data_IF_932800522416
#
_entry.id   IF_932800522416
#
_cell.length_a   1.000
_cell.length_b   1.000
_cell.length_c   1.000
_cell.angle_alpha   90.00
_cell.angle_beta   90.00
_cell.angle_gamma   90.00
#
_symmetry.space_group_name_H-M   'P 1'
#
loop_
_entity.id
_entity.type
_entity.pdbx_description
1 polymer ?
#
# COMPACT_ATOMS: atom_id res chain seq x y z
N UNK A 1 18.33 -6.59 11.92
CA UNK A 1 17.76 -8.23 11.66
C UNK A 1 17.92 -8.37 10.13
N UNK A 2 18.57 -9.36 10.09
CA UNK A 2 19.39 -9.53 8.63
C UNK A 2 18.23 -9.55 7.69
N UNK A 3 18.44 -9.99 6.26
CA UNK A 3 17.32 -9.87 5.59
C UNK A 3 16.53 -11.13 5.07
N UNK A 4 16.98 -11.92 5.79
CA UNK A 4 16.14 -13.39 5.88
C UNK A 4 15.30 -13.22 7.22
N UNK A 5 15.71 -12.98 8.21
CA UNK A 5 14.53 -12.50 9.52
C UNK A 5 13.53 -11.95 8.55
N UNK A 6 14.11 -10.61 8.03
CA UNK A 6 12.88 -9.63 7.67
C UNK A 6 12.05 -10.40 7.06
N UNK A 7 12.09 -10.81 6.02
CA UNK A 7 11.42 -11.55 4.99
C UNK A 7 10.71 -13.07 5.80
N UNK A 8 10.84 -13.65 6.47
CA UNK A 8 10.65 -14.52 7.30
C UNK A 8 9.01 -14.27 8.72
N UNK A 9 9.59 -13.04 8.72
CA UNK A 9 8.80 -12.56 10.27
C UNK A 9 7.97 -11.03 9.55
N UNK A 10 8.17 -10.76 8.84
CA UNK A 10 7.44 -9.52 8.19
C UNK A 10 5.85 -9.73 8.43
N UNK A 11 4.88 -8.87 8.94
CA UNK A 11 3.81 -8.89 8.84
C UNK A 11 2.99 -7.57 8.79
N UNK A 12 1.99 -7.94 8.90
CA UNK A 12 0.78 -6.62 8.91
C UNK A 12 0.35 -6.05 10.21
N UNK A 13 0.85 -4.85 10.83
CA UNK A 13 0.65 -4.17 12.01
C UNK A 13 -0.72 -3.54 11.64
N UNK A 14 -1.93 -4.06 12.15
CA UNK A 14 -3.21 -3.18 11.98
C UNK A 14 -3.44 -2.16 12.81
N UNK A 15 -2.55 -1.79 13.97
CA UNK A 15 -2.77 -0.62 14.93
C UNK A 15 -1.19 0.34 15.01
N UNK A 16 -1.15 1.66 14.05
CA UNK A 16 0.03 2.62 14.40
C UNK A 16 -0.18 3.89 14.81
N UNK A 17 0.80 4.32 15.36
CA UNK A 17 1.05 5.35 16.13
C UNK A 17 2.20 6.28 15.52
N UNK A 18 2.47 7.15 15.78
CA UNK A 18 3.44 8.20 15.75
C UNK A 18 4.67 7.87 16.44
N UNK A 19 5.99 7.82 15.56
CA UNK A 19 5.72 9.00 14.52
C UNK A 19 5.40 7.63 13.38
N UNK A 20 5.47 8.68 12.23
CA UNK A 20 5.67 8.44 10.74
C UNK A 20 7.19 7.77 10.46
N UNK A 21 7.56 7.19 9.22
CA UNK A 21 8.39 7.46 9.08
C UNK A 21 8.70 9.19 8.15
N UNK A 22 9.97 9.47 8.63
CA UNK A 22 10.44 10.93 8.10
C UNK A 22 11.85 10.53 7.78
N UNK A 23 12.20 11.85 7.20
CA UNK A 23 13.74 12.35 6.77
C UNK A 23 14.35 10.99 5.97
N UNK A 24 15.68 10.67 6.19
CA UNK A 24 16.01 9.98 5.34
C UNK A 24 15.29 8.12 5.46
N UNK A 25 14.65 7.81 6.69
CA UNK A 25 13.84 6.87 6.77
C UNK A 25 12.60 6.75 5.67
N UNK A 26 12.04 7.51 5.71
CA UNK A 26 11.28 8.24 4.34
C UNK A 26 11.45 7.67 2.60
N UNK A 27 13.25 8.35 3.45
CA UNK A 27 13.64 8.46 1.33
C UNK A 27 14.14 6.94 1.26
N UNK A 28 14.42 5.77 2.15
CA UNK A 28 15.06 4.78 2.06
C UNK A 28 13.29 3.53 1.28
N UNK A 29 12.42 4.19 1.89
CA UNK A 29 11.10 3.40 1.87
C UNK A 29 11.29 3.82 0.25
N UNK A 30 11.11 5.42 0.03
CA UNK A 30 10.87 5.16 -1.55
C UNK A 30 11.89 4.79 -2.42
N UNK A 31 13.15 4.99 -1.79
CA UNK A 31 14.06 4.49 -2.79
C UNK A 31 14.40 2.55 -3.13
N UNK A 32 13.55 2.08 -1.87
CA UNK A 32 13.24 0.73 -2.06
C UNK A 32 11.76 0.39 -3.14
N UNK A 33 10.95 1.25 -2.90
CA UNK A 33 10.33 1.17 -4.05
C UNK A 33 10.72 0.77 -5.42
N UNK A 34 11.76 1.77 -5.67
CA UNK A 34 11.98 2.27 -7.10
C UNK A 34 13.09 0.65 -7.45
N UNK A 35 12.98 -0.07 -6.43
CA UNK A 35 13.93 -1.80 -6.80
C UNK A 35 13.12 -2.76 -7.29
N UNK A 36 11.31 -2.51 -7.33
CA UNK A 36 10.77 -3.39 -7.73
C UNK A 36 10.84 -3.88 -9.08
N UNK A 37 10.82 -5.29 -9.49
CA UNK A 37 10.85 -6.02 -10.54
C UNK A 37 9.94 -4.90 -11.95
N UNK A 38 10.88 -4.72 -12.91
CA UNK A 38 9.81 -3.83 -14.04
C UNK A 38 10.43 -4.01 -15.06
N UNK A 39 9.84 -4.54 -16.02
CA UNK A 39 9.68 -5.48 -17.20
C UNK A 39 10.29 -4.12 -18.13
N UNK A 40 10.56 -4.37 -18.87
CA UNK A 40 11.54 -2.67 -20.06
C UNK A 40 11.71 -1.64 -19.43
N UNK A 41 11.81 -1.12 -18.16
CA UNK A 41 11.87 -0.27 -17.17
C UNK A 41 11.00 0.79 -17.91
N UNK A 42 9.82 0.34 -17.86
CA UNK A 42 8.69 1.19 -17.75
C UNK A 42 8.30 2.48 -16.71
N UNK A 43 8.80 1.74 -15.18
CA UNK A 43 8.37 2.05 -14.02
C UNK A 43 6.68 2.68 -14.10
N UNK A 44 5.84 1.55 -13.75
CA UNK A 44 4.68 1.68 -14.18
C UNK A 44 4.10 1.92 -12.85
N UNK A 45 4.52 3.16 -11.94
CA UNK A 45 4.04 3.42 -10.92
C UNK A 45 3.84 4.63 -10.76
N UNK A 46 3.26 5.34 -9.69
CA UNK A 46 2.85 6.40 -8.93
C UNK A 46 2.58 6.14 -7.52
N UNK A 47 2.80 7.27 -6.57
CA UNK A 47 2.71 7.11 -5.51
C UNK A 47 2.10 8.29 -4.80
N UNK A 48 1.15 8.17 -3.92
CA UNK A 48 0.83 9.73 -2.97
C UNK A 48 1.11 9.57 -1.66
N UNK A 49 2.09 10.34 -1.12
CA UNK A 49 2.15 10.14 0.38
C UNK A 49 1.33 10.88 0.49
N UNK A 50 0.71 10.76 1.79
CA UNK A 50 -0.26 11.29 2.51
C UNK A 50 -0.19 11.44 3.89
N UNK A 51 0.23 12.32 4.78
CA UNK A 51 0.30 13.00 5.86
C UNK A 51 -0.32 13.88 6.23
N UNK A 52 -0.45 13.96 7.82
CA UNK A 52 -1.72 15.43 8.49
C UNK A 52 -2.25 15.76 7.46
N UNK A 53 -2.50 16.81 6.86
CA UNK A 53 -3.93 17.36 6.05
C UNK A 53 -3.86 16.34 4.79
N UNK A 54 -2.87 15.63 4.60
CA UNK A 54 -3.15 14.74 3.30
C UNK A 54 -4.03 13.41 4.00
N UNK A 55 -3.83 13.29 4.98
CA UNK A 55 -4.94 12.11 6.12
C UNK A 55 -6.36 12.38 5.44
N UNK A 56 -6.66 13.96 6.15
CA UNK A 56 -7.72 14.41 5.71
C UNK A 56 -8.28 14.52 4.72
N UNK A 57 -7.06 15.32 3.51
CA UNK A 57 -7.99 15.08 2.06
C UNK A 57 -8.38 13.99 1.60
N UNK A 58 -7.54 13.23 1.81
CA UNK A 58 -8.02 11.28 1.73
C UNK A 58 -9.42 10.66 1.90
N UNK A 59 -9.30 11.11 3.43
CA UNK A 59 -10.60 10.82 4.38
C UNK A 59 -11.87 12.00 3.56
N UNK A 60 -11.98 13.00 3.29
CA UNK A 60 -12.80 13.52 2.55
C UNK A 60 -13.05 13.24 1.38
N UNK A 61 -12.40 12.50 0.28
CA UNK A 61 -12.30 11.58 -1.03
C UNK A 61 -13.38 10.43 -0.26
N UNK A 62 -12.86 9.72 0.49
CA UNK A 62 -13.40 8.64 0.55
C UNK A 62 -15.07 8.85 1.53
N UNK A 63 -15.13 9.90 2.02
CA UNK A 63 -16.42 10.29 2.66
C UNK A 63 -17.46 10.55 0.84
N UNK A 64 -16.93 11.19 0.66
CA UNK A 64 -17.79 11.88 -0.98
C UNK A 64 -17.82 10.98 -1.68
N UNK A 65 -17.15 9.68 -1.61
CA UNK A 65 -17.19 8.77 -2.65
C UNK A 65 -18.14 7.45 -1.72
N UNK A 66 -18.52 7.39 -0.11
CA UNK A 66 -19.43 6.84 0.17
C UNK A 66 -20.92 7.44 -0.17
N UNK A 67 -20.93 8.43 0.43
CA UNK A 67 -21.86 9.36 -0.09
C UNK A 67 -22.88 9.12 -1.47
N UNK A 68 -21.91 10.07 -2.69
CA UNK A 68 -22.25 9.57 -3.94
C UNK A 68 -22.50 7.90 -4.21
N UNK A 69 -22.18 6.73 -3.55
CA UNK A 69 -22.65 5.28 -3.84
C UNK A 69 -23.37 4.74 -2.82
N UNK A 70 -24.37 5.90 -2.06
CA UNK A 70 -25.31 5.72 -1.50
C UNK A 70 -24.93 4.79 -0.19
N UNK A 71 -23.72 4.73 0.64
CA UNK A 71 -23.06 3.46 1.43
C UNK A 71 -24.13 4.29 2.73
N UNK A 72 -24.42 3.32 3.45
CA UNK A 72 -24.91 3.22 4.77
C UNK A 72 -24.20 4.38 5.63
N UNK A 73 -25.45 4.98 6.95
CA UNK A 73 -24.79 6.00 7.34
C UNK A 73 -23.65 5.58 8.07
N UNK A 74 -23.40 4.66 8.75
CA UNK A 74 -21.88 4.17 9.19
C UNK A 74 -21.09 4.06 9.00
N UNK A 75 -21.16 3.47 7.50
CA UNK A 75 -20.17 4.01 6.30
C UNK A 75 -19.74 4.89 5.92
N UNK A 76 -20.71 5.97 5.70
CA UNK A 76 -20.55 7.39 5.73
C UNK A 76 -19.61 7.64 7.13
N UNK A 77 -19.64 7.77 8.25
CA UNK A 77 -19.12 7.88 9.25
C UNK A 77 -18.07 8.00 9.27
N UNK A 78 -17.88 6.40 9.39
CA UNK A 78 -16.72 5.88 8.78
C UNK A 78 -15.32 6.18 8.34
N UNK A 79 -15.53 6.55 7.12
CA UNK A 79 -15.01 6.68 5.79
C UNK A 79 -14.00 8.00 6.02
N UNK A 80 -14.19 9.03 6.55
CA UNK A 80 -13.30 10.01 6.86
C UNK A 80 -12.06 9.63 8.26
N UNK A 81 -12.12 8.62 8.40
CA UNK A 81 -11.48 7.95 9.93
C UNK A 81 -10.74 6.77 9.19
N UNK A 82 -10.81 6.31 8.33
CA UNK A 82 -10.01 5.56 7.20
C UNK A 82 -8.79 5.59 7.56
N UNK A 83 -8.25 6.99 6.82
CA UNK A 83 -6.63 7.12 6.44
C UNK A 83 -5.96 7.46 7.82
N UNK A 84 -6.92 8.25 9.01
CA UNK A 84 -6.23 8.21 10.03
C UNK A 84 -5.92 7.15 10.78
N UNK A 85 -6.03 6.02 10.92
CA UNK A 85 -5.47 4.66 11.33
C UNK A 85 -4.16 4.63 11.41
N UNK A 86 -3.51 5.49 10.52
CA UNK A 86 -1.86 5.31 10.89
C UNK A 86 -1.59 7.08 10.78
N UNK A 87 -0.31 7.32 11.03
CA UNK A 87 -0.13 8.84 10.57
C UNK A 87 1.06 9.12 9.39
N UNK A 88 0.33 7.78 8.57
CA UNK A 88 1.18 8.21 6.77
C UNK A 88 0.54 7.01 6.23
N UNK A 89 -0.14 7.58 5.15
CA UNK A 89 -0.66 6.80 3.80
C UNK A 89 0.12 6.72 2.57
N UNK A 90 0.11 5.99 2.24
CA UNK A 90 1.24 6.09 0.68
C UNK A 90 -0.18 5.40 -0.83
N UNK A 91 -1.02 6.07 -0.91
CA UNK A 91 -1.59 5.58 -2.19
C UNK A 91 -0.53 5.04 -3.28
N UNK A 92 -0.45 3.54 -2.97
CA UNK A 92 -0.07 2.91 -4.44
C UNK A 92 -0.78 2.79 -5.77
N UNK A 93 -0.12 3.06 -6.88
CA UNK A 93 -0.95 3.05 -8.07
C UNK A 93 -0.65 2.18 -9.29
N UNK A 94 -0.70 1.75 -9.62
CA UNK A 94 -0.14 0.97 -11.01
C UNK A 94 -0.62 2.11 -12.23
N UNK A 95 0.27 3.10 -12.72
CA UNK A 95 0.13 3.83 -13.90
C UNK A 95 0.62 3.28 -15.13
N UNK A 96 -0.42 2.59 -15.95
CA UNK A 96 -0.71 2.07 -17.08
C UNK A 96 0.34 2.88 -17.78
N UNK A 97 0.91 2.01 -18.55
CA UNK A 97 2.08 2.48 -19.87
C UNK A 97 1.54 1.72 -20.95
N UNK A 98 1.16 2.14 -22.13
CA UNK A 98 0.56 1.15 -23.57
C UNK A 98 2.30 0.83 -23.51
N UNK A 99 2.73 -0.64 -23.85
CA UNK A 99 3.51 -1.28 -24.44
C UNK A 99 3.20 -2.73 -24.95
N UNK A 100 3.83 -2.50 -26.19
CA UNK A 100 3.57 -4.72 -27.05
C UNK A 100 4.55 -5.39 -26.48
N UNK A 101 5.17 -5.33 -25.50
CA UNK A 101 5.72 -6.79 -25.06
C UNK A 101 5.22 -6.60 -22.95
N UNK A 102 4.77 -5.63 -22.74
CA UNK A 102 4.26 -5.58 -21.39
C UNK A 102 2.74 -5.69 -21.02
N UNK A 103 1.92 -6.57 -20.81
CA UNK A 103 1.12 -5.92 -20.23
C UNK A 103 0.55 -5.66 -18.89
N UNK A 104 -1.01 -5.25 -18.67
CA UNK A 104 -0.93 -4.42 -17.88
C UNK A 104 -1.41 -5.15 -16.50
N UNK A 105 -1.46 -6.48 -16.80
CA UNK A 105 -1.02 -7.19 -15.56
C UNK A 105 0.49 -7.42 -14.88
N UNK A 106 1.19 -7.40 -15.48
CA UNK A 106 3.05 -7.48 -15.15
C UNK A 106 2.71 -5.84 -14.48
N UNK A 107 2.76 -4.97 -15.10
CA UNK A 107 2.52 -3.66 -14.64
C UNK A 107 1.57 -3.68 -13.05
N UNK A 108 0.86 -4.45 -12.96
CA UNK A 108 -0.16 -4.09 -11.21
C UNK A 108 0.52 -4.82 -10.87
N UNK A 109 1.28 -6.10 -11.21
CA UNK A 109 2.42 -6.62 -10.29
C UNK A 109 3.80 -5.99 -10.01
N UNK A 110 4.10 -5.27 -10.89
CA UNK A 110 5.31 -4.86 -10.92
C UNK A 110 4.88 -3.51 -9.77
N UNK A 111 4.00 -2.68 -9.78
CA UNK A 111 3.71 -1.61 -8.56
C UNK A 111 3.52 -2.71 -6.97
N UNK A 112 2.80 -3.49 -7.11
CA UNK A 112 2.39 -4.63 -6.10
C UNK A 112 3.38 -4.83 -4.91
N UNK A 113 4.79 -5.13 -6.21
CA UNK A 113 6.40 -5.27 -5.58
C UNK A 113 6.81 -4.06 -4.86
N UNK A 114 6.10 -3.42 -5.57
CA UNK A 114 6.96 -1.97 -4.82
C UNK A 114 6.09 -1.62 -3.74
N UNK A 115 4.73 -1.89 -3.52
CA UNK A 115 4.24 -1.53 -2.44
C UNK A 115 4.90 -2.75 -1.19
N UNK A 116 5.27 -3.90 -1.50
CA UNK A 116 6.05 -4.95 -0.63
C UNK A 116 7.36 -4.49 0.01
N UNK A 117 8.29 -3.69 -1.05
CA UNK A 117 9.49 -3.80 -0.99
C UNK A 117 9.02 -2.11 0.14
N UNK A 118 8.47 -0.96 0.24
CA UNK A 118 8.07 -0.20 0.96
C UNK A 118 8.39 -0.68 1.91
N UNK A 119 7.37 -2.01 2.36
CA UNK A 119 6.62 -2.01 3.96
C UNK A 119 7.77 -2.97 4.20
N UNK A 120 8.48 -3.37 3.29
CA UNK A 120 10.18 -4.25 3.83
C UNK A 120 11.17 -3.24 4.59
N UNK A 121 10.99 -2.10 3.66
CA UNK A 121 11.78 -0.95 4.34
C UNK A 121 11.49 -0.29 5.58
N UNK A 122 10.20 -0.18 5.65
CA UNK A 122 9.84 0.27 6.88
C UNK A 122 10.56 -0.99 7.98
N UNK A 123 10.09 -2.11 7.81
CA UNK A 123 9.90 -2.67 8.80
C UNK A 123 11.50 -2.98 9.43
N UNK A 124 12.60 -2.59 8.11
CA UNK A 124 13.79 -3.15 8.28
C UNK A 124 14.42 -1.47 9.26
N UNK A 125 13.87 -0.53 8.99
CA UNK A 125 14.13 0.43 10.32
C UNK A 125 13.50 0.82 11.45
N UNK A 126 12.64 -0.49 11.75
CA UNK A 126 12.05 -0.41 12.93
C UNK A 126 10.42 0.27 12.99
N UNK A 127 10.01 0.86 11.77
CA UNK A 127 8.43 1.08 11.40
C UNK A 127 7.78 -0.32 11.16
N UNK A 128 6.55 -0.16 10.88
CA UNK A 128 5.81 -1.48 10.37
C UNK A 128 4.48 -0.44 9.26
N UNK A 129 3.80 -1.33 8.82
CA UNK A 129 2.79 -1.30 8.20
C UNK A 129 1.69 -2.47 7.90
N UNK A 130 0.81 -1.82 7.07
CA UNK A 130 -0.27 -2.56 6.89
C UNK A 130 -0.75 -2.03 4.96
N UNK A 131 -0.92 -2.67 4.52
CA UNK A 131 -1.22 -3.01 3.13
C UNK A 131 -2.49 -3.23 3.43
N UNK A 132 -3.82 -2.06 2.47
CA UNK A 132 -4.93 -2.44 2.60
C UNK A 132 -5.49 -2.07 1.19
N UNK A 133 -6.36 -2.74 0.95
CA UNK A 133 -7.11 -2.55 -0.79
C UNK A 133 -8.82 -2.03 -0.38
N UNK A 134 -9.50 -3.06 -0.46
CA UNK A 134 -11.50 -2.84 -0.59
C UNK A 134 -12.17 -1.84 -1.44
N UNK A 135 -12.81 -1.57 -1.30
CA UNK A 135 -13.75 -0.91 -1.86
C UNK A 135 -13.36 0.10 -2.77
N UNK A 136 -12.87 1.35 -2.03
CA UNK A 136 -11.85 2.79 -1.88
C UNK A 136 -11.15 2.48 -3.24
N UNK A 137 -10.42 1.19 -3.16
CA UNK A 137 -9.24 0.93 -4.47
C UNK A 137 -9.76 0.51 -5.57
N UNK A 138 -11.30 0.22 -5.78
CA UNK A 138 -11.70 -0.24 -7.46
C UNK A 138 -13.05 0.56 -6.98
N UNK A 139 -13.17 2.36 -6.95
CA UNK A 139 -13.93 3.07 -6.68
C UNK A 139 -13.54 4.53 -7.58
N UNK A 140 -14.36 4.37 -8.72
CA UNK A 140 -14.16 5.60 -10.01
C UNK A 140 -14.13 6.66 -9.40
N UNK A 141 -14.65 7.22 -8.32
CA UNK A 141 -14.73 8.35 -7.73
C UNK A 141 -13.61 8.91 -7.43
N UNK A 142 -13.21 7.89 -6.50
CA UNK A 142 -11.99 7.50 -5.82
C UNK A 142 -10.47 7.80 -6.94
N UNK A 143 -10.47 7.16 -7.69
CA UNK A 143 -9.56 7.39 -8.82
C UNK A 143 -9.55 8.71 -9.66
N UNK A 144 -10.73 9.33 -9.82
CA UNK A 144 -10.98 10.83 -10.47
C UNK A 144 -10.36 12.03 -9.40
N UNK A 145 -10.72 11.53 -8.02
CA UNK A 145 -10.60 12.81 -7.12
C UNK A 145 -9.10 12.42 -6.83
N UNK A 146 -8.37 11.18 -7.00
CA UNK A 146 -6.85 11.44 -7.11
C UNK A 146 -6.04 11.96 -8.92
N UNK A 147 -6.86 11.90 -9.73
CA UNK A 147 -6.48 12.42 -10.56
C UNK A 147 -5.91 11.09 -11.68
N UNK A 148 -6.32 10.33 -11.57
CA UNK A 148 -5.84 8.83 -12.12
C UNK A 148 -6.81 8.62 -13.42
N UNK A 149 -5.94 8.01 -14.67
CA UNK A 149 -6.72 7.75 -15.98
C UNK A 149 -7.67 6.56 -15.66
N UNK A 150 -8.84 6.21 -16.68
CA UNK A 150 -9.33 4.79 -16.73
C UNK A 150 -8.38 3.83 -16.38
N UNK A 151 -7.10 3.96 -16.87
CA UNK A 151 -6.51 2.84 -17.13
C UNK A 151 -5.83 2.72 -16.16
N UNK A 152 -5.67 3.56 -15.09
CA UNK A 152 -4.75 3.35 -13.87
C UNK A 152 -5.62 2.86 -13.11
N UNK A 153 -4.53 1.71 -12.15
CA UNK A 153 -5.48 1.12 -10.56
C UNK A 153 -5.02 1.72 -9.57
N UNK A 154 -5.44 1.93 -8.51
CA UNK A 154 -5.08 1.74 -7.57
C UNK A 154 -4.86 0.25 -6.67
N UNK A 155 -3.40 0.30 -6.66
CA UNK A 155 -3.16 -1.27 -6.13
C UNK A 155 -3.43 -1.28 -4.35
N UNK A 156 -3.46 -0.32 -3.91
CA UNK A 156 -3.84 -0.58 -2.47
C UNK A 156 -3.01 0.42 -1.63
N UNK A 157 -3.90 0.81 -0.31
CA UNK A 157 -3.15 1.88 0.46
C UNK A 157 -2.18 1.37 1.61
N UNK A 158 -0.69 1.76 1.45
CA UNK A 158 0.07 1.42 2.25
C UNK A 158 -0.18 2.19 3.65
N UNK A 159 -0.69 1.78 4.80
CA UNK A 159 -0.55 2.68 6.28
C UNK A 159 0.86 2.38 6.84
N UNK A 160 1.52 3.10 7.19
CA UNK A 160 2.76 3.33 7.43
C UNK A 160 2.90 4.24 9.02
N UNK A 161 3.82 3.33 10.39
CA UNK A 161 3.64 4.09 11.61
C UNK A 161 4.40 3.45 12.61
N UNK A 162 4.37 3.93 13.23
CA UNK A 162 5.10 2.76 14.43
C UNK A 162 4.23 2.11 15.18
N UNK A 163 4.91 0.60 15.43
CA UNK A 163 3.83 -0.47 16.22
C UNK A 163 3.17 0.00 17.50
N UNK A 164 2.00 -0.06 17.54
CA UNK A 164 1.41 0.57 18.91
C UNK A 164 1.64 -0.84 19.90
N UNK A 165 1.62 -2.10 19.57
CA UNK A 165 2.02 -2.92 19.77
C UNK A 165 2.82 -3.86 19.52
N UNK A 166 3.37 -5.14 19.71
CA UNK A 166 3.92 -6.12 19.55
C UNK A 166 3.00 -7.21 19.50
N UNK A 167 3.11 -7.75 17.99
CA UNK A 167 2.07 -8.79 17.53
C UNK A 167 2.47 -10.13 17.54
N UNK A 168 1.57 -10.76 18.56
CA UNK A 168 2.42 -11.94 18.91
C UNK A 168 2.53 -13.11 17.68
N UNK A 169 3.15 -14.09 17.99
CA UNK A 169 3.38 -14.80 17.03
C UNK A 169 2.77 -15.91 16.52
N UNK A 170 2.62 -15.56 15.09
CA UNK A 170 1.68 -16.37 14.21
C UNK A 170 2.74 -17.63 13.34
N UNK A 171 2.64 -19.06 13.60
CA UNK A 171 3.26 -19.66 12.53
C UNK A 171 2.89 -19.51 10.93
N UNK A 172 3.97 -19.64 10.13
CA UNK A 172 3.99 -19.31 9.00
C UNK A 172 2.83 -20.71 8.50
N UNK A 173 2.29 -20.50 7.26
CA UNK A 173 2.13 -21.43 6.35
C UNK A 173 2.66 -22.42 6.11
N UNK A 174 2.18 -23.64 6.09
CA UNK A 174 2.91 -24.61 5.37
C UNK A 174 3.49 -24.67 3.95
N UNK A 175 4.71 -24.60 3.67
CA UNK A 175 5.39 -24.10 2.80
C UNK A 175 4.79 -25.59 1.51
N UNK A 176 5.40 -26.85 2.14
CA UNK A 176 4.92 -28.07 1.19
C UNK A 176 3.26 -28.10 0.55
N UNK A 177 2.27 -27.34 0.99
CA UNK A 177 1.45 -27.34 0.49
C UNK A 177 1.18 -26.27 -0.79
N UNK A 178 2.24 -25.22 -0.98
CA UNK A 178 2.37 -24.69 -1.92
C UNK A 178 3.27 -24.86 -3.29
N UNK A 179 4.61 -25.58 -2.66
CA UNK A 179 5.32 -26.10 -3.69
C UNK A 179 5.12 -27.31 -4.03
N UNK A 180 5.60 -27.66 -5.54
CA UNK A 180 5.51 -28.90 -6.37
C UNK A 180 6.65 -28.67 -6.92
N UNK A 181 7.34 -29.98 -6.99
CA UNK A 181 8.80 -30.12 -7.31
C UNK A 181 8.75 -31.21 -8.47
N UNK A 182 9.24 -30.69 -9.73
CA UNK A 182 9.31 -31.34 -11.02
C UNK A 182 10.92 -32.00 -10.93
N UNK A 183 10.78 -33.76 -10.82
CA UNK A 183 12.36 -33.69 -10.81
C UNK A 183 12.56 -35.33 -11.73
#
# INVERSE_FOLDING_TARGET
>A
MDALELLLNRRSQPRLKAPAPQGDALKNIMQAAMRAPDHASLAPWRFIVCEELGLNKLGSIFEQSAIENDKSEKEIERAPQLPLRAPMVIVAIAQYKEHEKVPRVEQIASASCAVMAMQLAAVAQGFNGIWRTGAYAHCELVKAALELSSDDEIVGFLYLGTPAFEIPDKPAPNSDAHFTFWR
#
